data_IF_746028627359
#
_entry.id   IF_746028627359
#
_cell.length_a   1.000
_cell.length_b   1.000
_cell.length_c   1.000
_cell.angle_alpha   90.00
_cell.angle_beta   90.00
_cell.angle_gamma   90.00
#
_symmetry.space_group_name_H-M   'P 1'
#
loop_
_entity.id
_entity.type
_entity.pdbx_description
1 polymer ?
#
# COMPACT_ATOMS: atom_id res chain seq x y z
N UNK A 1 24.13 8.59 -7.78
CA UNK A 1 24.65 9.49 -7.08
C UNK A 1 23.47 9.35 -5.59
N UNK A 2 23.85 10.05 -4.17
CA UNK A 2 23.32 10.06 -3.22
C UNK A 2 21.65 10.56 -3.33
N UNK A 3 20.37 9.73 -2.87
CA UNK A 3 19.55 10.26 -2.76
C UNK A 3 18.65 10.76 -1.71
N UNK A 4 17.49 11.51 -1.84
CA UNK A 4 16.61 11.96 -0.41
C UNK A 4 15.45 11.19 -0.87
N UNK A 5 15.51 10.11 0.05
CA UNK A 5 14.02 9.77 0.36
C UNK A 5 13.29 10.07 1.26
N UNK A 6 12.27 10.86 1.09
CA UNK A 6 11.02 11.45 2.26
C UNK A 6 9.68 10.69 2.20
N UNK A 7 9.73 10.35 3.16
CA UNK A 7 8.27 9.21 3.75
C UNK A 7 7.47 10.33 4.75
N UNK A 8 6.06 10.24 4.28
CA UNK A 8 5.27 11.44 4.76
C UNK A 8 4.36 10.26 5.21
N UNK A 9 4.15 10.71 6.58
CA UNK A 9 3.72 9.94 7.30
C UNK A 9 4.59 8.49 7.85
N UNK A 10 5.67 9.38 8.27
CA UNK A 10 7.10 8.74 8.64
C UNK A 10 6.89 7.70 10.39
N UNK A 11 6.18 8.37 10.79
CA UNK A 11 5.47 7.55 11.76
C UNK A 11 4.82 6.52 12.20
N UNK A 12 4.54 5.65 10.73
CA UNK A 12 3.91 4.24 10.41
C UNK A 12 4.46 3.21 10.99
N UNK A 13 3.57 2.22 11.15
CA UNK A 13 4.38 0.95 11.58
C UNK A 13 4.82 0.19 10.78
N UNK A 14 4.97 0.74 8.96
CA UNK A 14 4.86 0.06 7.94
C UNK A 14 6.76 0.65 7.76
N UNK A 15 7.19 1.63 8.40
CA UNK A 15 8.26 1.79 8.08
C UNK A 15 9.50 0.68 8.14
N UNK A 16 9.72 0.18 9.13
CA UNK A 16 10.37 -0.73 9.54
C UNK A 16 10.75 -1.82 8.20
N UNK A 17 9.78 -1.90 7.12
CA UNK A 17 9.84 -2.71 6.18
C UNK A 17 10.16 -2.03 4.95
N UNK A 18 10.20 -0.63 5.00
CA UNK A 18 10.29 0.21 4.05
C UNK A 18 11.91 0.25 4.22
N UNK A 19 12.80 0.18 5.33
CA UNK A 19 14.03 0.28 5.63
C UNK A 19 15.11 -1.45 5.39
N UNK A 20 14.35 -2.57 5.26
CA UNK A 20 14.44 -3.73 5.02
C UNK A 20 14.52 -3.49 3.60
N UNK A 21 13.58 -3.13 2.50
CA UNK A 21 13.54 -2.89 1.47
C UNK A 21 14.63 -1.69 0.73
N UNK A 22 14.95 -1.11 1.23
CA UNK A 22 16.26 -0.12 0.87
C UNK A 22 17.32 -0.71 0.94
N UNK A 23 17.85 -1.76 2.02
CA UNK A 23 19.15 -2.43 2.39
C UNK A 23 19.24 -3.51 1.23
N UNK A 24 18.18 -4.01 0.93
CA UNK A 24 18.17 -5.11 -0.14
C UNK A 24 18.29 -4.31 -1.75
N UNK A 25 18.15 -2.97 -1.39
CA UNK A 25 18.41 -2.27 -3.09
C UNK A 25 19.86 -1.29 -2.45
N UNK A 26 20.60 -1.93 -1.46
CA UNK A 26 22.16 -1.10 -1.08
C UNK A 26 23.02 -1.13 -2.39
N UNK A 27 23.26 -1.90 -3.37
CA UNK A 27 23.90 -1.53 -4.43
C UNK A 27 23.28 -0.13 -4.92
N UNK A 28 22.13 0.56 -5.00
CA UNK A 28 21.66 1.59 -5.80
C UNK A 28 21.41 3.13 -4.60
N UNK A 29 21.23 2.45 -3.59
CA UNK A 29 20.69 3.35 -2.60
C UNK A 29 21.67 3.99 -1.50
N UNK A 30 23.10 2.73 -1.62
CA UNK A 30 24.26 3.22 -0.98
C UNK A 30 24.41 4.84 -0.34
N UNK A 31 25.06 5.30 0.62
CA UNK A 31 25.07 6.87 0.12
C UNK A 31 23.61 8.01 0.63
N UNK A 32 22.37 6.97 0.69
CA UNK A 32 21.07 7.98 0.67
C UNK A 32 21.13 8.22 1.84
N UNK A 33 20.09 9.39 2.31
CA UNK A 33 19.24 9.83 2.98
C UNK A 33 18.06 9.74 2.71
N UNK A 34 17.57 8.98 4.16
CA UNK A 34 15.94 8.39 4.32
C UNK A 34 15.47 9.69 5.58
N UNK A 35 14.39 10.56 5.40
CA UNK A 35 13.94 11.60 5.66
C UNK A 35 12.54 11.10 6.52
N UNK A 36 12.29 10.82 7.44
CA UNK A 36 10.57 10.89 8.33
C UNK A 36 10.00 11.65 8.27
N UNK A 37 9.26 12.36 8.50
CA UNK A 37 8.03 13.44 8.07
C UNK A 37 7.13 12.66 9.09
N UNK A 38 6.75 13.50 9.98
CA UNK A 38 5.38 13.07 10.64
C UNK A 38 4.77 14.16 11.54
N UNK A 39 3.22 14.75 11.48
CA UNK A 39 2.84 15.55 12.27
C UNK A 39 2.78 15.40 14.02
N UNK A 40 2.83 13.91 14.03
CA UNK A 40 3.33 13.24 15.83
C UNK A 40 4.28 12.28 15.46
N UNK A 41 5.24 13.77 16.38
CA UNK A 41 6.41 13.38 16.32
C UNK A 41 6.58 12.03 17.07
N UNK A 42 6.10 11.37 18.10
CA UNK A 42 6.07 10.77 18.81
C UNK A 42 7.24 9.37 18.49
N UNK A 43 6.57 8.42 17.38
CA UNK A 43 7.42 7.54 17.10
C UNK A 43 8.67 7.77 16.17
N UNK A 44 8.69 8.97 15.65
CA UNK A 44 9.82 9.65 14.66
C UNK A 44 11.30 8.86 15.54
N UNK A 45 11.82 9.20 16.79
CA UNK A 45 13.12 8.80 17.42
C UNK A 45 13.06 7.88 16.97
N UNK A 46 12.55 6.77 17.19
CA UNK A 46 12.47 5.25 18.12
C UNK A 46 12.55 4.43 16.12
N UNK A 47 11.65 4.69 15.68
CA UNK A 47 12.11 4.72 14.00
C UNK A 47 13.25 5.21 13.24
N UNK A 48 13.87 6.34 13.62
CA UNK A 48 15.02 6.36 12.84
C UNK A 48 16.07 5.95 13.77
N UNK A 49 16.20 5.51 15.04
CA UNK A 49 17.38 4.55 15.83
C UNK A 49 16.83 3.48 14.80
N UNK A 50 15.82 2.49 14.92
CA UNK A 50 15.75 1.22 14.55
C UNK A 50 16.70 1.59 12.94
N UNK A 51 15.75 1.97 12.13
CA UNK A 51 16.43 2.69 10.61
C UNK A 51 18.01 2.27 10.74
N UNK A 52 18.63 2.83 11.90
CA UNK A 52 20.05 3.05 12.28
C UNK A 52 20.98 1.79 12.50
N UNK A 53 20.16 1.61 13.28
CA UNK A 53 20.30 -0.74 13.74
C UNK A 53 20.57 -0.90 12.04
N UNK A 54 19.08 -1.35 11.60
CA UNK A 54 19.44 -2.05 10.61
C UNK A 54 20.47 -1.68 9.37
N UNK A 55 20.95 -0.26 8.80
CA UNK A 55 21.68 0.05 8.23
C UNK A 55 22.54 -0.58 8.47
N UNK A 56 23.59 -0.10 9.89
CA UNK A 56 25.01 -0.36 10.26
C UNK A 56 24.71 -2.12 10.65
N UNK A 57 23.79 -2.81 11.06
CA UNK A 57 23.53 -4.65 10.83
C UNK A 57 24.24 -4.76 9.32
N UNK A 58 23.19 -4.32 8.02
CA UNK A 58 24.05 -4.31 6.57
C UNK A 58 24.94 -3.50 6.27
N UNK A 59 25.45 -2.84 6.83
CA UNK A 59 26.97 -2.38 6.81
C UNK A 59 26.52 -1.21 5.74
N UNK A 60 25.54 -0.67 5.28
CA UNK A 60 25.21 0.40 4.25
C UNK A 60 25.34 1.83 5.16
N UNK A 61 26.06 2.57 4.45
CA UNK A 61 25.50 3.99 5.13
C UNK A 61 24.27 5.02 4.39
N UNK A 62 23.79 5.31 5.56
CA UNK A 62 22.68 5.34 5.37
C UNK A 62 22.34 6.78 6.23
N UNK A 63 22.10 7.62 5.99
CA UNK A 63 21.86 9.25 6.44
C UNK A 63 20.16 8.99 7.15
N UNK A 64 19.94 9.11 8.14
CA UNK A 64 18.36 8.77 8.93
C UNK A 64 18.36 10.03 9.28
N UNK A 65 17.10 11.02 9.16
CA UNK A 65 16.90 12.43 9.70
C UNK A 65 15.25 12.30 10.24
N UNK A 66 14.72 13.04 10.44
CA UNK A 66 13.33 13.33 10.84
C UNK A 66 13.14 14.51 11.47
N UNK A 67 11.59 14.77 11.12
CA UNK A 67 11.40 16.34 11.52
C UNK A 67 9.54 16.02 11.35
N UNK A 68 8.93 17.19 12.10
CA UNK A 68 7.41 17.37 11.84
C UNK A 68 7.89 18.57 11.18
N UNK A 69 8.82 19.40 10.42
CA UNK A 69 8.27 20.45 9.48
C UNK A 69 7.99 19.54 7.43
N UNK A 70 7.17 19.84 7.48
CA UNK A 70 6.83 18.71 6.24
C UNK A 70 7.89 19.74 4.74
N UNK A 71 8.37 21.16 4.77
CA UNK A 71 8.76 21.67 3.90
C UNK A 71 10.57 21.33 3.95
N UNK A 72 10.65 21.20 5.42
CA UNK A 72 12.24 20.89 5.39
C UNK A 72 12.83 19.37 5.45
N UNK A 73 11.03 18.75 5.26
CA UNK A 73 11.59 17.47 5.03
C UNK A 73 11.64 17.14 3.64
N UNK A 74 10.92 17.81 2.62
CA UNK A 74 10.67 17.73 0.90
C UNK A 74 11.60 18.53 0.20
N UNK A 75 12.31 19.86 0.99
CA UNK A 75 13.22 20.23 0.08
C UNK A 75 14.73 19.65 0.09
N UNK A 76 14.88 19.11 -1.45
CA UNK A 76 15.66 18.64 -1.89
C UNK A 76 15.60 17.18 -2.15
N UNK A 77 14.31 16.72 -2.17
CA UNK A 77 14.10 15.53 -2.19
C UNK A 77 14.50 14.87 -3.53
N UNK A 78 14.73 13.50 -3.81
CA UNK A 78 14.70 12.91 -5.16
C UNK A 78 13.42 12.21 -5.47
N UNK A 79 13.03 11.60 -4.23
CA UNK A 79 11.79 10.96 -3.94
C UNK A 79 11.10 11.17 -2.56
N UNK A 80 9.79 11.11 -2.46
CA UNK A 80 8.64 11.31 -1.90
C UNK A 80 7.64 10.36 -1.63
N UNK A 81 7.62 9.96 -0.74
CA UNK A 81 6.58 8.64 -0.43
C UNK A 81 5.48 9.02 0.72
N UNK A 82 4.58 9.57 0.26
CA UNK A 82 3.14 9.51 0.56
C UNK A 82 2.26 8.13 1.24
N UNK A 83 2.18 8.34 2.54
CA UNK A 83 1.95 6.98 3.06
C UNK A 83 1.38 7.24 4.70
N UNK A 84 0.36 8.63 4.48
CA UNK A 84 0.11 8.89 5.59
C UNK A 84 -2.02 8.20 5.56
N UNK A 85 -2.35 8.48 7.01
CA UNK A 85 -3.94 8.54 7.06
C UNK A 85 -4.41 9.64 8.18
N UNK A 86 -4.56 10.57 6.95
CA UNK A 86 -5.54 11.65 7.39
C UNK A 86 -6.09 11.36 8.99
N UNK A 87 -6.37 11.63 9.49
CA UNK A 87 -7.62 11.11 11.03
C UNK A 87 -7.14 10.21 11.95
N UNK A 88 -5.92 9.50 11.17
CA UNK A 88 -5.45 7.94 12.09
C UNK A 88 -6.49 6.80 11.86
N UNK A 89 -6.79 6.20 12.81
CA UNK A 89 -7.46 4.98 13.45
C UNK A 89 -8.86 5.59 13.42
N UNK A 90 -9.01 7.02 14.33
CA UNK A 90 -10.07 7.20 14.54
C UNK A 90 -10.90 7.81 13.20
N UNK A 91 -10.55 8.04 12.18
CA UNK A 91 -11.29 8.10 10.75
C UNK A 91 -11.60 7.06 10.49
N UNK A 92 -10.75 6.35 10.82
CA UNK A 92 -11.00 4.69 10.14
C UNK A 92 -12.14 4.50 10.42
N UNK A 93 -12.12 4.33 12.01
CA UNK A 93 -13.18 4.17 12.77
C UNK A 93 -14.66 4.31 11.96
N UNK A 94 -14.56 5.82 12.10
CA UNK A 94 -15.78 5.88 11.70
C UNK A 94 -16.19 6.16 9.98
N UNK A 95 -14.99 6.28 9.18
CA UNK A 95 -15.38 5.54 7.99
C UNK A 95 -16.49 4.26 7.89
N UNK A 96 -16.14 3.55 8.48
CA UNK A 96 -17.00 2.54 8.55
C UNK A 96 -18.33 1.99 9.26
N UNK A 97 -18.08 3.02 10.63
CA UNK A 97 -18.90 2.89 11.30
C UNK A 97 -20.62 4.10 11.26
N UNK A 98 -20.28 4.88 10.68
CA UNK A 98 -21.46 6.30 10.24
C UNK A 98 -22.21 5.38 9.34
N UNK A 99 -21.37 5.54 8.31
CA UNK A 99 -22.46 4.80 6.84
C UNK A 99 -22.86 3.50 7.74
N UNK A 100 -22.24 2.92 7.96
CA UNK A 100 -23.37 1.48 8.26
C UNK A 100 -24.09 1.34 9.44
N UNK A 101 -24.04 2.53 10.44
CA UNK A 101 -25.33 2.77 11.32
C UNK A 101 -26.76 3.28 10.40
N UNK A 102 -26.73 3.56 9.11
CA UNK A 102 -27.31 4.05 8.13
C UNK A 102 -27.97 2.99 7.20
N UNK A 103 -27.47 2.19 7.47
CA UNK A 103 -27.93 0.59 6.82
C UNK A 103 -27.12 0.60 5.34
N UNK A 104 -25.90 1.54 5.53
CA UNK A 104 -25.32 1.29 3.95
C UNK A 104 -23.75 1.17 4.54
N UNK A 105 -22.94 -0.57 3.73
CA UNK A 105 -22.38 -0.88 4.25
C UNK A 105 -20.89 0.61 4.37
N UNK A 106 -19.95 0.91 5.47
CA UNK A 106 -19.27 1.24 5.38
C UNK A 106 -17.56 0.65 5.10
N UNK A 107 -16.96 1.22 3.92
CA UNK A 107 -15.30 1.22 3.76
C UNK A 107 -14.39 2.30 3.43
N UNK A 108 -13.12 1.61 4.07
CA UNK A 108 -12.30 2.57 3.81
C UNK A 108 -11.80 3.45 2.41
N UNK A 109 -12.28 2.82 1.26
CA UNK A 109 -11.84 3.46 0.42
C UNK A 109 -12.78 3.73 -1.08
N UNK A 110 -14.25 3.09 -0.53
CA UNK A 110 -15.24 2.84 -1.03
C UNK A 110 -16.54 3.29 -0.56
N UNK A 111 -17.35 3.59 -1.11
CA UNK A 111 -18.78 4.21 -1.21
C UNK A 111 -18.54 5.54 -0.02
N UNK A 112 -19.37 5.80 1.06
CA UNK A 112 -19.90 6.79 1.75
C UNK A 112 -18.11 7.18 2.65
N UNK A 113 -17.78 5.79 3.04
CA UNK A 113 -16.61 5.84 4.05
C UNK A 113 -15.16 6.45 3.36
N UNK A 114 -15.50 6.07 2.05
CA UNK A 114 -14.21 6.38 1.22
C UNK A 114 -14.19 7.35 0.75
N UNK A 115 -15.31 8.16 0.63
CA UNK A 115 -15.40 9.76 -0.34
C UNK A 115 -15.43 10.35 1.26
N UNK A 116 -15.57 10.35 2.71
CA UNK A 116 -15.31 10.83 3.85
C UNK A 116 -13.72 11.32 3.85
N UNK A 117 -12.71 9.93 3.81
CA UNK A 117 -11.53 9.91 3.29
C UNK A 117 -11.02 11.10 2.49
N UNK A 118 -11.44 10.70 1.22
CA UNK A 118 -11.01 11.22 0.25
C UNK A 118 -10.74 13.18 0.18
N UNK A 119 -12.40 13.28 1.09
CA UNK A 119 -12.30 14.23 1.55
C UNK A 119 -11.59 15.41 2.39
N UNK A 120 -10.97 14.44 3.20
CA UNK A 120 -9.97 15.04 4.37
C UNK A 120 -8.68 14.76 3.05
N UNK A 121 -8.12 13.71 2.73
CA UNK A 121 -7.00 13.57 1.97
C UNK A 121 -6.36 14.25 0.77
N UNK A 122 -7.68 14.52 -0.20
CA UNK A 122 -7.22 15.62 -1.04
C UNK A 122 -6.41 16.65 -0.50
N UNK A 123 -7.38 17.66 0.13
CA UNK A 123 -6.56 18.71 0.39
C UNK A 123 -5.15 18.92 0.47
N UNK A 124 -4.88 17.49 1.85
CA UNK A 124 -3.92 17.46 2.26
C UNK A 124 -2.32 16.84 0.93
N UNK A 125 -2.65 16.36 0.50
CA UNK A 125 -2.22 15.91 -0.60
C UNK A 125 -1.84 16.75 -1.48
N UNK A 126 -2.43 17.25 -1.84
CA UNK A 126 -2.20 18.66 -3.03
C UNK A 126 -1.96 19.59 -2.42
N UNK A 127 -1.72 19.91 -0.93
CA UNK A 127 -0.98 21.04 -0.33
C UNK A 127 0.89 19.98 -0.38
N UNK A 128 0.73 18.99 -0.10
CA UNK A 128 2.26 18.61 -0.25
C UNK A 128 2.54 18.71 -1.80
N UNK A 129 2.19 18.15 -2.35
CA UNK A 129 2.40 18.59 -4.53
C UNK A 129 2.62 19.92 -4.31
N UNK A 130 2.26 20.68 -3.95
CA UNK A 130 2.29 22.39 -3.96
C UNK A 130 3.67 22.55 -3.42
N UNK A 131 3.79 22.06 -2.32
CA UNK A 131 5.33 21.70 -1.96
C UNK A 131 6.31 21.24 -2.59
N UNK A 132 6.10 20.24 -3.38
CA UNK A 132 7.22 19.49 -3.91
C UNK A 132 7.32 20.57 -5.43
N UNK A 133 6.21 20.73 -5.85
CA UNK A 133 6.58 21.27 -7.03
C UNK A 133 7.53 22.94 -6.91
N UNK A 134 7.30 23.51 -5.70
CA UNK A 134 8.29 24.85 -5.34
C UNK A 134 9.78 24.11 -4.86
N UNK A 135 9.47 22.94 -3.93
CA UNK A 135 11.06 22.42 -3.57
C UNK A 135 11.86 21.64 -3.99
N UNK A 136 11.46 20.89 -4.92
CA UNK A 136 11.96 19.81 -5.46
C UNK A 136 11.21 19.32 -6.60
N UNK A 137 10.88 20.20 -7.80
CA UNK A 137 10.01 19.81 -8.98
C UNK A 137 10.38 18.62 -9.88
N UNK A 138 11.88 18.12 -9.84
CA UNK A 138 12.18 16.93 -10.63
C UNK A 138 11.77 15.54 -9.72
N UNK A 139 11.25 15.31 -8.46
CA UNK A 139 11.49 14.87 -7.57
C UNK A 139 9.74 13.70 -8.47
N UNK A 140 9.91 12.58 -7.82
CA UNK A 140 8.79 11.47 -8.32
C UNK A 140 8.33 11.78 -6.30
N UNK A 141 6.90 11.88 -6.89
CA UNK A 141 6.27 10.91 -5.40
C UNK A 141 5.46 9.82 -5.52
N UNK A 142 6.08 8.81 -4.79
CA UNK A 142 5.16 7.07 -4.72
C UNK A 142 4.55 6.98 -3.95
N UNK A 143 3.44 7.38 -4.31
CA UNK A 143 2.17 7.44 -3.14
C UNK A 143 1.07 6.34 -2.75
N UNK A 144 1.16 5.67 -1.62
CA UNK A 144 0.27 4.65 -1.00
C UNK A 144 -0.96 5.55 -0.64
N UNK A 145 -1.18 6.73 -0.90
CA UNK A 145 -2.36 7.45 -0.39
C UNK A 145 -3.53 6.63 -0.61
N UNK A 146 -4.40 6.10 0.22
CA UNK A 146 -5.98 6.23 -0.11
C UNK A 146 -6.75 7.49 0.21
N UNK A 147 -7.66 7.36 -0.52
CA UNK A 147 -8.13 6.48 -1.70
C UNK A 147 -7.46 7.07 -2.80
N UNK A 148 -6.37 5.72 -3.80
CA UNK A 148 -5.58 5.83 -4.32
C UNK A 148 -5.98 6.71 -5.47
N UNK A 149 -7.34 6.11 -6.19
CA UNK A 149 -7.71 6.35 -7.54
C UNK A 149 -8.22 8.05 -7.66
N UNK A 150 -9.31 8.31 -6.61
CA UNK A 150 -9.28 9.62 -6.36
C UNK A 150 -8.22 10.74 -6.15
N UNK A 151 -7.44 10.55 -5.07
CA UNK A 151 -6.15 11.08 -4.71
C UNK A 151 -5.27 11.69 -6.32
N UNK A 152 -5.31 10.57 -6.69
CA UNK A 152 -4.17 10.18 -7.93
C UNK A 152 -5.40 11.20 -8.80
N UNK A 153 -6.51 11.19 -9.59
CA UNK A 153 -7.29 11.66 -10.38
C UNK A 153 -7.26 13.31 -9.60
N UNK A 154 -7.22 13.53 -8.84
CA UNK A 154 -7.13 15.18 -8.04
C UNK A 154 -5.97 15.67 -8.27
N UNK A 155 -4.87 14.90 -7.78
CA UNK A 155 -3.29 14.99 -8.08
C UNK A 155 -3.29 15.49 -9.75
N UNK A 156 -3.44 14.60 -10.76
CA UNK A 156 -3.55 14.92 -12.66
C UNK A 156 -4.02 16.15 -12.53
N UNK A 157 -4.83 16.04 -11.84
CA UNK A 157 -5.88 17.89 -12.50
C UNK A 157 -5.19 18.82 -12.30
N UNK A 158 -4.82 19.07 -10.86
CA UNK A 158 -4.52 20.17 -10.02
C UNK A 158 -2.85 20.18 -10.08
N UNK A 159 -1.76 19.83 -10.23
CA UNK A 159 -0.75 20.08 -10.48
C UNK A 159 0.16 19.03 -11.33
N UNK A 160 1.41 19.56 -11.15
CA UNK A 160 2.46 18.83 -12.63
C UNK A 160 3.42 17.68 -11.68
N UNK A 161 3.07 17.86 -10.44
CA UNK A 161 4.09 16.41 -9.48
C UNK A 161 4.01 15.05 -10.38
N UNK A 162 5.02 15.09 -10.96
CA UNK A 162 5.65 13.68 -10.84
C UNK A 162 5.35 12.32 -10.24
N UNK A 163 3.67 12.08 -10.35
CA UNK A 163 2.68 10.68 -9.14
C UNK A 163 2.93 9.91 -9.81
N UNK A 164 3.78 8.91 -9.06
CA UNK A 164 2.85 7.30 -9.62
C UNK A 164 2.36 7.22 -7.93
N UNK A 165 0.64 6.65 -8.54
CA UNK A 165 -0.22 6.24 -7.33
C UNK A 165 -0.12 4.65 -7.31
N UNK A 166 0.06 4.20 -6.56
CA UNK A 166 0.28 2.73 -6.15
C UNK A 166 -0.69 2.40 -4.87
N UNK A 167 -0.40 0.90 -4.99
CA UNK A 167 -1.42 0.04 -4.19
C UNK A 167 -0.68 -1.36 -4.12
N UNK A 168 -0.88 -1.75 -2.72
CA UNK A 168 -0.80 -3.18 -2.36
C UNK A 168 -0.97 -4.11 -2.79
N UNK A 169 -2.50 -4.17 -2.89
CA UNK A 169 -3.58 -4.98 -3.28
C UNK A 169 -2.90 -6.06 -4.60
N UNK A 170 -2.13 -5.49 -5.52
CA UNK A 170 -1.63 -6.34 -6.56
C UNK A 170 -0.64 -7.45 -6.01
N UNK A 171 0.65 -6.44 -5.49
CA UNK A 171 1.95 -6.72 -5.34
C UNK A 171 1.35 -8.54 -4.55
N UNK A 172 0.68 -8.35 -3.14
CA UNK A 172 -0.03 -9.00 -2.25
C UNK A 172 -0.78 -10.13 -2.69
N UNK A 173 -1.84 -10.03 -3.44
CA UNK A 173 -2.16 -10.94 -4.19
C UNK A 173 -1.39 -11.86 -5.20
N UNK A 174 -0.63 -11.48 -6.09
CA UNK A 174 0.80 -11.98 -6.82
C UNK A 174 1.54 -13.26 -5.82
N UNK A 175 1.93 -12.32 -4.08
CA UNK A 175 2.38 -13.45 -3.69
C UNK A 175 1.51 -14.56 -2.73
N UNK A 176 0.28 -14.22 -2.81
CA UNK A 176 -1.10 -15.20 -2.61
C UNK A 176 -0.90 -16.07 -3.64
N UNK A 177 -1.00 -15.60 -4.74
CA UNK A 177 -1.22 -16.72 -5.58
C UNK A 177 0.29 -18.17 -5.52
N UNK A 178 1.59 -17.29 -4.99
CA UNK A 178 2.68 -18.29 -5.41
C UNK A 178 2.59 -19.27 -4.61
N UNK A 179 2.00 -19.13 -3.19
CA UNK A 179 1.49 -19.62 -2.00
C UNK A 179 0.07 -20.78 -2.27
N UNK A 180 -0.71 -20.26 -2.67
CA UNK A 180 -1.79 -21.22 -3.25
C UNK A 180 -1.49 -22.06 -4.30
N UNK A 181 -0.30 -21.83 -5.43
CA UNK A 181 0.37 -22.95 -6.19
C UNK A 181 1.20 -23.61 -6.04
N UNK A 182 2.21 -23.15 -4.39
CA UNK A 182 3.12 -24.02 -3.80
C UNK A 182 4.82 -24.11 -4.43
N UNK A 183 4.63 -22.03 -5.60
CA UNK A 183 5.82 -22.15 -6.29
C UNK A 183 6.78 -20.96 -5.43
N UNK A 184 7.31 -21.14 -5.92
CA UNK A 184 8.90 -19.46 -6.09
C UNK A 184 8.03 -18.08 -6.61
N UNK A 185 7.97 -17.18 -5.90
CA UNK A 185 7.22 -16.10 -6.69
C UNK A 185 7.84 -15.25 -8.03
N UNK A 186 9.24 -15.89 -7.93
CA UNK A 186 9.89 -15.19 -8.87
C UNK A 186 9.58 -16.08 -10.49
N UNK A 187 8.44 -17.08 -9.93
CA UNK A 187 8.35 -18.28 -11.43
C UNK A 187 7.06 -17.61 -11.48
N UNK A 188 6.18 -17.08 -10.74
CA UNK A 188 5.11 -16.20 -10.98
C UNK A 188 4.89 -15.22 -11.59
N UNK A 189 4.21 -14.79 -13.04
CA UNK A 189 3.97 -13.42 -13.94
C UNK A 189 2.74 -13.42 -13.72
N UNK A 190 1.72 -12.22 -13.43
CA UNK A 190 1.07 -11.93 -13.79
C UNK A 190 -0.11 -10.88 -14.31
N UNK A 191 -1.05 -10.73 -14.80
CA UNK A 191 -1.28 -9.07 -15.32
C UNK A 191 -2.47 -8.60 -14.81
N UNK A 192 -2.80 -7.76 -14.18
CA UNK A 192 -4.47 -7.58 -13.77
C UNK A 192 -4.98 -5.97 -14.15
N UNK A 193 -6.03 -5.80 -14.38
CA UNK A 193 -6.58 -4.58 -14.92
C UNK A 193 -7.68 -4.38 -14.50
N UNK A 194 -8.24 -3.08 -14.48
CA UNK A 194 -9.25 -2.37 -13.73
C UNK A 194 -9.42 -1.08 -13.25
N UNK A 195 -10.01 -0.69 -12.18
CA UNK A 195 -9.60 0.76 -11.38
C UNK A 195 -9.17 -0.02 -9.94
N UNK A 196 -8.42 1.06 -9.11
CA UNK A 196 -8.48 0.92 -7.91
C UNK A 196 -8.78 0.27 -6.81
N UNK A 197 -8.71 -1.18 -6.23
CA UNK A 197 -9.71 -1.65 -5.80
C UNK A 197 -10.94 -2.54 -6.42
N UNK A 198 -10.90 -2.67 -7.88
CA UNK A 198 -11.83 -2.90 -8.50
C UNK A 198 -11.15 -3.34 -9.71
N UNK A 199 -10.17 -4.10 -9.01
CA UNK A 199 -8.79 -5.22 -10.22
C UNK A 199 -9.40 -6.44 -10.97
N UNK A 200 -9.01 -7.09 -11.77
CA UNK A 200 -9.58 -8.37 -12.23
C UNK A 200 -8.11 -8.97 -13.29
N UNK A 201 -7.44 -10.32 -12.44
CA UNK A 201 -6.65 -11.14 -12.80
C UNK A 201 -6.87 -11.38 -14.25
N UNK A 202 -6.31 -10.92 -15.30
CA UNK A 202 -6.23 -11.58 -16.75
C UNK A 202 -5.51 -12.42 -17.24
N UNK A 203 -3.81 -12.27 -16.94
CA UNK A 203 -3.23 -13.16 -16.93
C UNK A 203 -2.51 -13.82 -16.01
N UNK A 204 -1.68 -15.23 -15.88
CA UNK A 204 -0.75 -15.87 -14.80
C UNK A 204 -0.58 -16.94 -15.47
N UNK A 205 0.82 -16.77 -15.43
CA UNK A 205 1.76 -17.54 -16.02
C UNK A 205 2.94 -18.33 -14.55
N UNK A 206 3.00 -19.56 -15.47
CA UNK A 206 4.11 -20.06 -13.59
C UNK A 206 5.22 -20.78 -14.86
N UNK A 207 6.55 -20.37 -15.05
CA UNK A 207 7.74 -20.91 -15.63
C UNK A 207 7.13 -20.92 -16.85
N UNK A 208 6.69 -19.90 -17.38
CA UNK A 208 6.04 -19.50 -18.73
C UNK A 208 4.96 -20.18 -19.32
N UNK A 209 4.61 -21.16 -18.44
CA UNK A 209 2.89 -21.93 -18.63
C UNK A 209 2.04 -21.14 -18.28
N UNK A 210 0.82 -21.26 -18.59
CA UNK A 210 -0.39 -20.48 -18.41
C UNK A 210 -1.37 -21.79 -16.99
N UNK A 211 -1.16 -20.51 -16.13
CA UNK A 211 -1.73 -21.28 -14.85
C UNK A 211 -2.93 -20.77 -14.49
N UNK A 212 -3.61 -19.95 -14.93
CA UNK A 212 -4.85 -19.66 -14.62
C UNK A 212 -5.82 -20.44 -14.77
N UNK A 213 -6.35 -21.87 -15.85
CA UNK A 213 -7.36 -23.13 -15.42
C UNK A 213 -6.80 -23.48 -13.94
N UNK A 214 -5.51 -23.54 -13.55
CA UNK A 214 -5.12 -24.40 -12.37
C UNK A 214 -5.16 -23.24 -11.37
N UNK A 215 -5.17 -21.99 -11.37
CA UNK A 215 -5.64 -21.50 -10.08
C UNK A 215 -7.27 -21.28 -10.40
N UNK A 216 -7.89 -21.30 -11.30
CA UNK A 216 -9.66 -21.31 -10.98
C UNK A 216 -9.89 -22.80 -10.42
N UNK A 217 -9.21 -23.97 -11.18
CA UNK A 217 -10.00 -25.22 -10.43
C UNK A 217 -9.89 -24.94 -8.83
N UNK A 218 -8.39 -24.56 -8.20
CA UNK A 218 -7.91 -24.47 -6.57
C UNK A 218 -8.89 -23.95 -6.30
N UNK A 219 -9.05 -22.49 -6.94
CA UNK A 219 -9.77 -21.66 -6.37
C UNK A 219 -11.19 -22.55 -5.84
N UNK A 220 -11.82 -22.52 -6.46
CA UNK A 220 -13.00 -23.50 -6.84
C UNK A 220 -12.74 -24.51 -5.46
N UNK A 221 -12.27 -25.44 -5.30
CA UNK A 221 -11.55 -26.05 -4.54
C UNK A 221 -11.48 -26.14 -2.81
N UNK A 222 -11.03 -24.70 -2.52
CA UNK A 222 -10.56 -24.31 -1.48
C UNK A 222 -11.86 -23.47 -1.11
N UNK A 223 -12.25 -22.77 -1.90
CA UNK A 223 -13.65 -21.48 -1.66
C UNK A 223 -14.08 -21.47 -0.10
N UNK A 224 -14.46 -22.80 0.67
CA UNK A 224 -15.55 -22.98 1.64
C UNK A 224 -14.12 -23.00 2.86
N UNK A 225 -13.09 -23.53 2.32
CA UNK A 225 -12.10 -23.90 3.84
C UNK A 225 -11.12 -22.46 4.23
N UNK A 226 -11.29 -21.37 3.27
CA UNK A 226 -10.63 -20.34 3.76
C UNK A 226 -11.37 -19.13 3.79
N UNK A 227 -12.74 -19.25 4.10
CA UNK A 227 -13.26 -18.44 4.69
C UNK A 227 -14.18 -17.34 3.19
N UNK A 228 -14.67 -16.56 3.98
CA UNK A 228 -15.92 -15.76 2.62
C UNK A 228 -15.68 -14.96 1.80
N UNK A 229 -14.37 -14.17 2.24
CA UNK A 229 -13.45 -13.65 1.19
C UNK A 229 -13.06 -14.81 -0.08
N UNK A 230 -12.70 -15.89 -0.18
CA UNK A 230 -12.41 -16.67 -1.15
C UNK A 230 -13.41 -16.97 -1.37
N UNK A 231 -14.54 -17.85 -0.89
CA UNK A 231 -15.61 -17.99 -1.49
C UNK A 231 -16.31 -17.00 -2.19
N UNK A 232 -16.34 -16.33 -2.16
CA UNK A 232 -16.95 -14.40 -2.95
C UNK A 232 -15.83 -14.44 -4.15
N UNK A 233 -14.72 -14.78 -3.89
CA UNK A 233 -13.81 -14.57 -5.17
C UNK A 233 -13.90 -16.05 -6.27
N UNK A 234 -14.42 -16.93 -5.43
CA UNK A 234 -14.43 -17.77 -6.47
C UNK A 234 -16.11 -17.88 -7.20
N UNK A 235 -17.14 -17.49 -6.47
CA UNK A 235 -18.48 -17.41 -7.64
C UNK A 235 -18.50 -16.29 -8.01
N UNK A 236 -17.47 -15.02 -7.87
CA UNK A 236 -17.15 -14.18 -8.82
C UNK A 236 -16.90 -14.32 -10.01
N UNK A 237 -15.57 -15.39 -10.09
CA UNK A 237 -14.54 -15.98 -11.07
C UNK A 237 -15.39 -17.18 -11.67
N UNK A 238 -16.85 -17.71 -11.03
CA UNK A 238 -17.27 -18.02 -12.30
C UNK A 238 -18.44 -17.44 -12.74
N UNK A 239 -18.79 -16.07 -12.50
CA UNK A 239 -19.95 -16.07 -12.67
C UNK A 239 -19.22 -15.00 -13.75
N UNK A 240 -18.00 -14.03 -13.66
CA UNK A 240 -17.59 -13.37 -14.91
C UNK A 240 -16.11 -14.20 -15.42
N UNK A 241 -16.07 -15.23 -15.09
CA UNK A 241 -15.03 -15.61 -16.14
C UNK A 241 -13.54 -15.50 -16.13
N UNK A 242 -13.55 -14.34 -14.63
CA UNK A 242 -12.15 -13.78 -14.57
C UNK A 242 -11.76 -13.69 -12.97
N UNK A 243 -10.65 -13.89 -11.93
CA UNK A 243 -10.67 -13.82 -10.62
C UNK A 243 -10.44 -12.17 -10.34
N UNK A 244 -11.10 -12.06 -9.02
CA UNK A 244 -10.87 -10.54 -8.78
C UNK A 244 -9.93 -10.64 -7.63
N UNK A 245 -8.73 -9.34 -7.69
CA UNK A 245 -7.42 -8.98 -7.31
C UNK A 245 -8.61 -7.98 -6.53
N UNK A 246 -7.60 -8.59 -4.56
CA UNK A 246 -8.58 -7.77 -3.51
C UNK A 246 -10.29 -8.18 -3.66
N UNK A 247 -10.48 -9.31 -3.77
CA UNK A 247 -11.85 -9.18 -3.56
C UNK A 247 -12.52 -8.50 -2.12
N UNK A 248 -11.68 -8.40 -1.38
CA UNK A 248 -12.55 -7.90 -0.05
C UNK A 248 -13.15 -6.52 0.39
N UNK A 249 -12.56 -5.57 -0.65
CA UNK A 249 -12.95 -4.42 -1.14
C UNK A 249 -14.63 -4.08 -1.66
N UNK A 250 -14.54 -4.85 -3.17
CA UNK A 250 -15.80 -4.61 -3.70
C UNK A 250 -16.81 -5.37 -3.23
N UNK A 251 -16.13 -6.49 -2.32
CA UNK A 251 -16.99 -7.35 -1.95
C UNK A 251 -18.63 -6.95 -1.59
N UNK A 252 -18.56 -6.00 -0.58
CA UNK A 252 -19.78 -4.45 -0.03
C UNK A 252 -20.51 -4.30 -1.31
N UNK A 253 -20.69 -4.48 -2.49
CA UNK A 253 -21.06 -4.48 -3.49
C UNK A 253 -22.18 -5.81 -4.06
N UNK A 254 -21.51 -6.62 -3.64
CA UNK A 254 -22.31 -7.89 -3.93
C UNK A 254 -23.39 -8.79 -2.70
N UNK A 255 -22.14 -8.52 -1.70
CA UNK A 255 -23.23 -9.03 -0.70
C UNK A 255 -23.11 -8.29 0.95
N UNK A 256 -23.76 -7.54 0.05
CA UNK A 256 -24.37 -6.20 1.00
C UNK A 256 -24.81 -6.35 2.82
N UNK A 257 -25.39 -7.09 2.85
CA UNK A 257 -26.01 -7.42 4.18
C UNK A 257 -25.10 -7.92 5.17
N UNK A 258 -23.97 -9.01 4.71
CA UNK A 258 -23.51 -9.78 5.02
C UNK A 258 -22.28 -9.06 6.33
N UNK A 259 -21.71 -8.82 4.74
CA UNK A 259 -20.50 -7.54 5.04
C UNK A 259 -20.65 -6.35 6.23
N UNK A 260 -21.70 -5.62 5.76
CA UNK A 260 -22.33 -4.45 6.98
C UNK A 260 -22.57 -4.97 8.48
N UNK A 261 -22.81 -6.50 8.06
CA UNK A 261 -23.06 -7.07 9.60
C UNK A 261 -21.45 -7.78 10.15
N UNK A 262 -20.54 -7.66 9.14
CA UNK A 262 -19.58 -8.03 9.84
C UNK A 262 -18.58 -6.60 10.35
N UNK A 263 -18.74 -5.45 9.38
CA UNK A 263 -18.89 -4.40 9.57
C UNK A 263 -19.00 -3.56 11.26
N UNK A 264 -20.14 -4.19 11.51
CA UNK A 264 -20.70 -3.95 12.41
C UNK A 264 -19.79 -4.30 14.33
N UNK A 265 -20.06 -5.47 13.90
CA UNK A 265 -18.92 -6.20 14.66
C UNK A 265 -17.72 -6.17 15.03
N UNK A 266 -16.88 -5.39 13.73
CA UNK A 266 -16.00 -5.04 13.89
C UNK A 266 -15.18 -3.93 14.29
N UNK A 267 -16.29 -2.94 13.60
CA UNK A 267 -16.00 -1.36 13.73
C UNK A 267 -16.72 -0.70 14.95
N UNK A 268 -18.16 -1.53 15.55
CA UNK A 268 -18.46 -0.88 16.51
C UNK A 268 -17.99 -0.84 17.82
N UNK A 269 -17.86 0.14 18.54
CA UNK A 269 -18.01 0.53 20.11
C UNK A 269 -16.44 0.08 20.19
N UNK A 270 -16.53 0.28 22.01
CA UNK A 270 -15.04 0.27 22.38
C UNK A 270 -14.02 -1.22 22.17
N UNK A 271 -14.74 -1.72 21.53
CA UNK A 271 -13.91 -3.31 21.01
C UNK A 271 -12.61 -2.96 20.26
N UNK A 272 -13.19 -2.08 19.37
CA UNK A 272 -12.46 -1.80 18.13
C UNK A 272 -11.48 -0.90 18.65
N UNK A 273 -11.47 -0.63 19.30
CA UNK A 273 -10.70 0.59 19.98
C UNK A 273 -9.29 -0.76 20.51
N UNK A 274 -9.92 -1.31 21.22
CA UNK A 274 -9.53 -2.15 22.40
C UNK A 274 -8.44 -3.18 21.33
N UNK A 275 -8.65 -3.77 20.16
CA UNK A 275 -8.26 -4.60 19.34
C UNK A 275 -7.04 -3.77 18.47
N UNK A 276 -7.50 -2.48 18.22
CA UNK A 276 -6.41 -1.65 17.62
C UNK A 276 -5.29 -1.15 18.29
N UNK A 277 -5.47 -1.42 19.72
CA UNK A 277 -4.42 -1.14 20.86
C UNK A 277 -3.97 -1.79 20.81
N UNK A 278 -4.56 -2.94 20.89
CA UNK A 278 -3.45 -4.42 21.58
C UNK A 278 -2.80 -4.76 20.21
N UNK A 279 -2.96 -4.49 18.66
CA UNK A 279 -2.31 -4.87 17.80
C UNK A 279 -0.85 -3.66 17.90
N UNK A 280 -1.65 -2.41 18.12
CA UNK A 280 -0.36 -1.35 18.11
C UNK A 280 0.92 -1.73 18.96
N UNK A 281 0.51 -2.09 20.27
CA UNK A 281 1.25 -2.73 21.15
C UNK A 281 2.37 -4.17 20.74
N UNK A 282 1.52 -5.08 20.13
CA UNK A 282 2.72 -6.05 19.59
C UNK A 282 3.65 -5.63 18.45
N UNK A 283 3.02 -4.71 17.49
CA UNK A 283 3.91 -4.04 16.68
C UNK A 283 4.98 -3.25 17.40
N UNK A 284 4.73 -2.37 18.28
CA UNK A 284 5.94 -1.66 18.80
C UNK A 284 6.85 -2.04 19.51
N UNK A 285 6.08 -3.45 20.49
CA UNK A 285 7.05 -4.40 21.33
C UNK A 285 7.78 -4.85 20.58
N UNK A 286 7.45 -5.45 18.74
CA UNK A 286 8.35 -5.88 18.06
C UNK A 286 9.44 -5.06 17.40
N UNK A 287 9.19 -3.83 17.37
CA UNK A 287 9.80 -2.75 16.56
C UNK A 287 11.19 -2.85 18.03
N UNK A 288 10.83 -2.58 19.26
CA UNK A 288 11.69 -2.72 20.47
C UNK A 288 12.64 -3.58 20.76
N UNK A 289 12.36 -4.76 20.04
CA UNK A 289 12.86 -6.85 20.10
C UNK A 289 14.12 -5.90 18.92
N UNK A 290 13.58 -5.86 17.89
CA UNK A 290 13.95 -6.06 16.70
C UNK A 290 15.90 -4.47 16.71
N UNK A 291 15.33 -3.39 17.58
CA UNK A 291 16.90 -2.30 17.89
C UNK A 291 17.66 -3.29 18.91
N UNK A 292 17.01 -4.04 19.96
CA UNK A 292 17.56 -4.43 20.85
C UNK A 292 18.31 -5.91 20.08
N UNK A 293 18.09 -6.72 19.09
CA UNK A 293 19.06 -7.45 18.64
C UNK A 293 17.95 -8.39 17.38
N UNK A 294 16.82 -8.73 17.29
CA UNK A 294 15.66 -9.39 16.87
C UNK A 294 16.02 -9.44 15.40
N UNK A 295 15.89 -10.36 14.47
CA UNK A 295 15.89 -10.62 13.23
C UNK A 295 14.96 -9.95 12.49
N UNK A 296 15.06 -9.30 11.28
CA UNK A 296 13.65 -9.02 10.55
C UNK A 296 12.79 -10.45 10.62
N UNK A 297 11.62 -10.09 10.11
CA UNK A 297 10.52 -11.42 10.32
C UNK A 297 9.04 -11.10 9.25
N UNK A 298 9.38 -11.25 8.39
CA UNK A 298 8.33 -10.85 7.05
C UNK A 298 7.18 -12.00 7.26
N UNK A 299 6.83 -12.91 8.32
CA UNK A 299 5.84 -13.86 8.79
C UNK A 299 4.79 -12.53 9.53
N UNK A 300 5.31 -11.17 9.98
CA UNK A 300 4.50 -10.39 11.09
C UNK A 300 3.67 -9.18 9.60
N UNK A 301 2.53 -9.14 10.40
CA UNK A 301 1.38 -8.43 8.96
C UNK A 301 2.22 -7.19 8.60
N UNK A 302 3.03 -6.66 9.75
CA UNK A 302 3.17 -5.10 9.58
C UNK A 302 4.82 -5.11 8.80
N UNK A 303 5.80 -6.27 8.38
CA UNK A 303 6.41 -6.93 8.53
C UNK A 303 6.44 -7.33 6.82
N UNK A 304 5.18 -7.60 6.36
CA UNK A 304 5.58 -8.01 4.97
C UNK A 304 5.82 -6.84 3.38
N UNK A 305 6.93 -7.63 2.93
CA UNK A 305 7.92 -6.97 1.94
C UNK A 305 7.25 -6.53 0.57
N UNK A 306 5.84 -7.10 0.57
CA UNK A 306 5.43 -6.88 -0.84
C UNK A 306 4.52 -5.35 -1.45
N UNK A 307 4.51 -5.00 0.14
CA UNK A 307 4.05 -3.13 -0.35
C UNK A 307 5.73 -2.19 -0.24
N UNK A 308 6.79 -2.76 0.40
CA UNK A 308 7.56 -1.74 1.19
C UNK A 308 8.89 -1.99 -0.81
N UNK A 309 8.95 -3.25 -0.84
CA UNK A 309 9.82 -3.69 -2.34
C UNK A 309 8.88 -3.10 -3.51
N UNK A 310 7.41 -3.32 -3.75
CA UNK A 310 6.83 -2.28 -4.96
C UNK A 310 7.40 -0.56 -4.82
N UNK A 311 7.10 0.00 -4.04
CA UNK A 311 7.66 1.56 -3.64
C UNK A 311 9.23 1.56 -3.84
N UNK A 312 10.01 1.29 -2.82
CA UNK A 312 11.61 1.09 -3.03
C UNK A 312 11.46 0.94 -4.64
N UNK A 313 11.46 -0.60 -4.59
CA UNK A 313 11.45 -1.20 -6.46
C UNK A 313 10.86 -0.29 -7.62
N UNK A 314 10.40 0.55 -7.52
CA UNK A 314 9.79 1.51 -8.22
C UNK A 314 10.73 2.95 -8.40
N UNK A 315 11.15 3.48 -7.25
CA UNK A 315 12.28 4.35 -6.72
C UNK A 315 13.67 3.73 -7.67
N UNK A 316 14.07 2.73 -7.04
CA UNK A 316 15.32 2.20 -7.68
C UNK A 316 15.24 1.96 -9.77
N UNK A 317 14.00 1.51 -10.59
CA UNK A 317 13.85 1.35 -10.92
C UNK A 317 14.17 2.73 -12.04
N UNK A 318 13.44 3.78 -11.54
CA UNK A 318 13.60 4.87 -12.03
C UNK A 318 15.49 5.48 -11.93
N UNK A 319 15.74 5.56 -10.89
CA UNK A 319 17.40 5.25 -10.44
C UNK A 319 17.88 4.60 -11.22
N UNK A 320 17.88 3.27 -11.51
CA UNK A 320 18.52 2.44 -12.41
C UNK A 320 18.60 2.33 -13.88
N UNK A 321 17.47 3.45 -14.60
CA UNK A 321 17.11 3.21 -15.70
C UNK A 321 16.68 2.01 -16.51
N UNK A 322 16.95 0.52 -15.80
CA UNK A 322 17.17 -0.81 -16.60
C UNK A 322 15.63 -1.29 -16.80
N UNK A 323 14.99 -1.10 -16.97
CA UNK A 323 13.29 -1.16 -17.62
C UNK A 323 13.12 -2.35 -16.79
N UNK A 324 13.06 -2.62 -15.21
CA UNK A 324 12.38 -3.58 -14.55
C UNK A 324 11.00 -3.41 -14.65
N UNK A 325 10.45 -4.28 -14.77
CA UNK A 325 8.96 -4.35 -14.64
C UNK A 325 8.47 -4.57 -13.35
N UNK A 326 8.10 -3.60 -12.37
CA UNK A 326 7.76 -3.42 -11.27
C UNK A 326 5.88 -3.51 -10.73
N UNK A 327 5.45 -4.13 -10.32
CA UNK A 327 4.12 -4.05 -9.88
C UNK A 327 2.86 -3.38 -10.41
N UNK A 328 2.03 -3.50 -10.01
CA UNK A 328 0.90 -2.45 -10.43
C UNK A 328 0.48 -1.15 -10.40
N UNK A 329 0.35 0.09 -10.91
CA UNK A 329 0.29 1.42 -10.81
C UNK A 329 -1.00 1.79 -11.14
N UNK A 330 -1.51 2.80 -10.99
CA UNK A 330 -2.72 3.45 -11.41
C UNK A 330 -2.02 4.56 -12.27
N UNK A 331 -2.79 5.06 -13.59
CA UNK A 331 -2.45 5.58 -14.65
C UNK A 331 -3.71 6.18 -15.61
N UNK A 332 -3.68 7.69 -15.93
CA UNK A 332 -5.17 7.81 -16.67
C UNK A 332 -4.96 6.78 -18.13
N UNK A 333 -6.33 6.21 -18.13
CA UNK A 333 -6.74 5.50 -19.02
C UNK A 333 -6.60 5.90 -20.35
N UNK A 334 -5.10 5.75 -21.12
CA UNK A 334 -5.33 6.39 -22.66
C UNK A 334 -5.19 5.01 -23.95
N UNK A 335 -6.63 4.54 -23.54
CA UNK A 335 -6.54 3.41 -24.71
C UNK A 335 -6.17 2.15 -24.02
N UNK A 336 -5.91 1.68 -22.65
CA UNK A 336 -4.73 0.34 -22.18
C UNK A 336 -5.65 -0.41 -21.79
N UNK A 337 -7.28 0.35 -21.93
CA UNK A 337 -8.65 -0.43 -21.75
C UNK A 337 -9.48 0.27 -22.36
N UNK A 338 -9.55 -0.53 -23.54
CA UNK A 338 -10.04 -0.23 -24.97
C UNK A 338 -11.87 0.33 -24.39
N UNK A 339 -12.35 -0.42 -23.92
CA UNK A 339 -13.88 0.00 -23.48
C UNK A 339 -14.45 0.74 -22.38
N UNK A 340 -13.27 1.50 -21.25
CA UNK A 340 -13.20 2.39 -20.63
C UNK A 340 -13.06 3.52 -20.87
N UNK A 341 -13.70 4.93 -20.40
CA UNK A 341 -13.73 6.27 -20.89
C UNK A 341 -11.97 6.64 -20.67
N UNK A 342 -11.73 7.32 -21.56
CA UNK A 342 -10.14 8.53 -21.77
C UNK A 342 -9.80 9.12 -20.59
N UNK A 343 -8.83 8.73 -19.95
CA UNK A 343 -8.97 9.71 -18.81
C UNK A 343 -9.24 9.05 -17.47
N UNK A 344 -10.00 7.93 -17.50
CA UNK A 344 -10.68 7.32 -16.65
C UNK A 344 -9.63 6.92 -15.24
#
# INVERSE_FOLDING_TARGET
MAQKLVFLGGGSPFIPSTFQAIIENKSVLDGSEVCLMDLDPTRLPKLAQLGEVMARRAGMDLKITYTSDARKAIEGATFVFPGYRVGGFKALAEDFSIPTKYGICGDETAGPGGTFMAQCTIPATLAYCRLMEELCPDAWAISYVNPTNFVADAVRRVTKTKFMAICDCFPGFVHGIARFLGVPIEKVKARAMGVNHMTWLTECYVDGKDAYPTLKARLKESALEYGPELDFSARIAEAYGYIMVCPGHPRMLWEHDEVMEERKKHWGGPEAQARHAEQMKNVWDYVDAMIEGAPYDETKSHMQMHHARHAIGLAVSVIADDGREWGGMNFPNNGAIANLPRGA
#
